data_IF_741929808118
#
_entry.id   IF_741929808118
#
_cell.length_a   1.000
_cell.length_b   1.000
_cell.length_c   1.000
_cell.angle_alpha   90.00
_cell.angle_beta   90.00
_cell.angle_gamma   90.00
#
_symmetry.space_group_name_H-M   'P 1'
#
loop_
_entity.id
_entity.type
_entity.pdbx_description
1 polymer ?
#
# COMPACT_ATOMS: atom_id res chain seq x y z
N UNK A 1 7.59 -72.50 -36.38
CA UNK A 1 6.22 -71.95 -35.89
C UNK A 1 6.35 -70.87 -35.19
N UNK A 2 5.95 -69.59 -35.42
CA UNK A 2 5.86 -68.38 -35.06
C UNK A 2 5.09 -68.07 -34.47
N UNK A 3 4.96 -67.41 -33.16
CA UNK A 3 4.22 -67.00 -32.10
C UNK A 3 3.82 -65.35 -32.75
N UNK A 4 2.94 -64.77 -32.32
CA UNK A 4 2.69 -62.98 -32.97
C UNK A 4 2.56 -62.81 -31.31
N UNK A 5 3.70 -61.40 -31.30
CA UNK A 5 3.10 -60.90 -30.02
C UNK A 5 2.74 -59.58 -30.08
N UNK A 6 1.30 -59.76 -29.73
CA UNK A 6 0.69 -58.40 -30.17
C UNK A 6 0.68 -57.44 -29.01
N UNK A 7 1.17 -56.33 -29.39
CA UNK A 7 1.99 -55.25 -28.22
C UNK A 7 0.91 -53.95 -28.63
N UNK A 8 0.27 -53.92 -27.66
CA UNK A 8 -1.27 -52.79 -27.71
C UNK A 8 -0.67 -51.90 -27.10
N UNK A 9 -0.24 -50.77 -28.08
CA UNK A 9 -0.66 -49.35 -27.74
C UNK A 9 -1.40 -49.07 -27.01
N UNK A 10 -1.23 -48.08 -25.91
CA UNK A 10 -2.40 -47.55 -24.91
C UNK A 10 -1.92 -46.02 -25.13
N UNK A 11 -2.80 -45.22 -26.37
CA UNK A 11 -2.74 -44.39 -26.57
C UNK A 11 -3.04 -43.01 -25.47
N UNK A 12 -2.40 -42.95 -24.20
CA UNK A 12 -2.84 -41.91 -23.50
C UNK A 12 -2.76 -40.67 -23.74
N UNK A 13 -4.05 -40.47 -24.13
CA UNK A 13 -4.33 -39.13 -24.32
C UNK A 13 -4.31 -38.13 -23.04
N UNK A 14 -3.35 -37.48 -22.64
CA UNK A 14 -3.45 -36.09 -21.61
C UNK A 14 -4.48 -35.31 -22.47
N UNK A 15 -5.31 -35.16 -21.98
CA UNK A 15 -6.63 -33.78 -21.47
C UNK A 15 -5.20 -32.94 -21.02
N UNK A 16 -4.75 -31.89 -21.54
CA UNK A 16 -4.56 -31.00 -21.19
C UNK A 16 -5.76 -29.56 -21.17
N UNK A 17 -6.49 -29.36 -20.10
CA UNK A 17 -7.44 -28.88 -20.23
C UNK A 17 -6.77 -27.31 -20.22
N UNK A 18 -6.85 -26.46 -20.45
CA UNK A 18 -6.21 -25.06 -20.32
C UNK A 18 -6.94 -24.86 -18.59
N UNK A 19 -5.97 -24.40 -17.96
CA UNK A 19 -5.85 -23.61 -16.80
C UNK A 19 -6.61 -22.12 -17.01
N UNK A 20 -8.25 -22.08 -17.66
CA UNK A 20 -8.30 -20.71 -17.52
C UNK A 20 -8.04 -19.78 -16.28
N UNK A 21 -7.11 -19.29 -16.68
CA UNK A 21 -6.72 -17.95 -15.45
C UNK A 21 -7.82 -17.30 -15.29
N UNK A 22 -9.39 -17.29 -14.71
CA UNK A 22 -10.13 -16.41 -15.02
C UNK A 22 -10.15 -15.00 -14.23
N UNK A 23 -9.88 -14.25 -15.13
CA UNK A 23 -10.04 -12.83 -15.09
C UNK A 23 -10.85 -12.56 -14.02
N UNK A 24 -10.73 -12.14 -12.43
CA UNK A 24 -11.57 -11.64 -11.62
C UNK A 24 -11.48 -10.04 -12.32
N UNK A 25 -12.71 -10.62 -13.18
CA UNK A 25 -13.51 -9.13 -13.48
C UNK A 25 -13.80 -8.32 -11.93
N UNK A 26 -13.08 -7.87 -11.76
CA UNK A 26 -13.01 -6.67 -10.10
C UNK A 26 -14.08 -5.91 -11.00
N UNK A 27 -15.31 -5.64 -10.43
CA UNK A 27 -16.19 -4.72 -10.62
C UNK A 27 -15.75 -3.41 -10.11
N UNK A 28 -14.57 -3.23 -9.79
CA UNK A 28 -14.13 -1.84 -9.15
C UNK A 28 -13.16 -1.21 -10.14
N UNK A 29 -12.71 -1.62 -11.53
CA UNK A 29 -11.29 -1.55 -12.22
C UNK A 29 -9.98 -1.46 -11.36
N UNK A 30 -9.87 -2.63 -10.53
CA UNK A 30 -8.44 -2.65 -10.39
C UNK A 30 -8.03 -4.13 -11.60
N UNK A 31 -6.95 -3.41 -12.03
CA UNK A 31 -6.23 -4.91 -12.29
C UNK A 31 -4.70 -4.89 -11.77
N UNK A 32 -5.10 -6.52 -11.42
CA UNK A 32 -4.12 -7.37 -10.63
C UNK A 32 -2.63 -7.12 -11.90
N UNK A 33 -1.53 -6.87 -10.58
CA UNK A 33 -0.48 -6.48 -11.83
C UNK A 33 0.75 -8.03 -11.23
N UNK A 34 0.61 -8.20 -9.80
CA UNK A 34 1.47 -9.80 -8.75
C UNK A 34 1.04 -9.46 -8.30
N UNK A 35 1.89 -10.90 -7.28
CA UNK A 35 1.77 -10.95 -6.04
C UNK A 35 3.33 -11.25 -5.53
N UNK A 36 4.35 -10.88 -4.70
CA UNK A 36 5.22 -10.44 -4.15
C UNK A 36 5.34 -10.88 -2.67
N UNK A 37 6.62 -11.03 -1.74
CA UNK A 37 6.47 -11.43 -0.54
C UNK A 37 4.76 -11.36 0.32
N UNK A 38 4.09 -12.15 -0.39
CA UNK A 38 2.51 -12.74 -0.09
C UNK A 38 1.91 -11.15 0.13
N UNK A 39 1.82 -10.68 -0.74
CA UNK A 39 1.26 -9.05 -1.02
C UNK A 39 0.67 -8.87 -2.25
N UNK A 40 -0.40 -9.04 -2.75
CA UNK A 40 -1.32 -8.88 -3.74
C UNK A 40 -1.21 -7.61 -4.81
N UNK A 41 -0.12 -7.27 -5.36
CA UNK A 41 -0.06 -5.83 -6.12
C UNK A 41 -1.27 -5.25 -6.93
N UNK A 42 -2.44 -4.54 -7.06
CA UNK A 42 -3.53 -4.02 -8.39
C UNK A 42 -2.39 -2.31 -8.47
N UNK A 43 -3.16 -2.06 -9.94
CA UNK A 43 -3.14 -0.74 -10.59
C UNK A 43 -4.86 -0.60 -11.08
N UNK A 44 -5.02 0.79 -11.06
CA UNK A 44 -5.80 1.20 -11.47
C UNK A 44 -6.13 2.54 -12.22
N UNK A 45 -6.10 3.10 -13.98
CA UNK A 45 -6.13 3.90 -14.46
C UNK A 45 -7.51 5.00 -13.93
N UNK A 46 -6.82 6.11 -13.20
CA UNK A 46 -7.86 7.32 -12.79
C UNK A 46 -7.57 8.65 -14.23
N UNK A 47 -8.04 8.83 -14.77
CA UNK A 47 -7.55 9.78 -15.18
C UNK A 47 -6.39 9.62 -16.18
N UNK A 48 -5.68 11.29 -15.87
CA UNK A 48 -3.79 10.24 -16.69
C UNK A 48 -3.15 9.93 -15.71
N UNK A 49 -3.40 9.49 -14.10
CA UNK A 49 -3.11 8.97 -13.70
C UNK A 49 -3.08 7.71 -13.09
N UNK A 50 -2.01 6.79 -11.99
CA UNK A 50 -2.37 5.50 -12.00
C UNK A 50 -2.49 5.34 -10.70
N UNK A 51 -3.53 4.64 -9.92
CA UNK A 51 -3.67 4.61 -8.48
C UNK A 51 -3.24 2.77 -8.46
N UNK A 52 -2.40 2.52 -7.27
CA UNK A 52 -1.78 1.55 -6.84
C UNK A 52 -2.55 1.15 -5.59
N UNK A 53 -3.14 -0.09 -5.34
CA UNK A 53 -3.07 -1.08 -4.18
C UNK A 53 -2.56 -2.70 -4.04
N UNK A 54 -2.18 -2.26 -2.41
CA UNK A 54 -1.03 -3.25 -2.25
C UNK A 54 -2.40 -4.41 -1.59
N UNK A 55 -2.64 -5.46 -1.11
CA UNK A 55 -3.54 -6.56 0.00
C UNK A 55 -2.49 -6.95 0.48
N UNK A 56 -2.44 -7.52 1.44
CA UNK A 56 -1.51 -8.12 2.71
C UNK A 56 -1.98 -8.48 4.11
N UNK A 57 -1.43 -9.51 4.90
CA UNK A 57 -1.71 -9.72 5.89
C UNK A 57 -0.60 -9.24 6.91
N UNK A 58 -1.13 -8.64 8.04
CA UNK A 58 0.03 -8.18 9.36
C UNK A 58 -0.53 -8.93 10.28
N UNK A 59 0.29 -9.44 11.29
CA UNK A 59 0.17 -9.80 12.59
C UNK A 59 -0.06 -8.49 13.72
N UNK A 60 -0.88 -8.33 14.95
CA UNK A 60 -1.15 -7.82 15.49
C UNK A 60 -2.91 -6.83 15.73
N UNK A 61 -2.70 -6.09 16.31
CA UNK A 61 -3.93 -5.43 16.37
C UNK A 61 -4.41 -4.02 15.90
N UNK A 62 -5.32 -3.44 15.37
CA UNK A 62 -5.41 -2.51 15.00
C UNK A 62 -5.01 -1.12 15.50
N UNK A 63 -5.71 -0.70 16.87
CA UNK A 63 -4.42 0.24 17.85
C UNK A 63 -2.94 0.14 17.70
N UNK A 64 -2.49 -1.01 17.40
CA UNK A 64 -0.62 -0.74 16.92
C UNK A 64 -0.85 -0.25 15.50
N UNK A 65 -1.55 -0.70 14.77
CA UNK A 65 -0.55 -0.81 13.47
C UNK A 65 -1.41 0.94 13.15
N UNK A 66 -3.12 1.65 13.64
CA UNK A 66 -3.00 2.62 13.32
C UNK A 66 -1.91 3.82 14.03
N UNK A 67 -1.44 3.37 15.55
CA UNK A 67 -0.28 3.89 15.71
C UNK A 67 0.96 3.66 15.30
N UNK A 68 1.20 2.87 14.33
CA UNK A 68 2.78 3.29 13.73
C UNK A 68 2.46 3.85 12.72
N UNK A 69 1.30 4.09 12.07
CA UNK A 69 0.74 4.99 11.02
C UNK A 69 0.81 6.69 11.42
N UNK A 70 0.70 6.54 12.55
CA UNK A 70 -0.06 8.25 13.01
C UNK A 70 1.42 8.51 13.90
N UNK A 71 3.14 7.79 13.99
CA UNK A 71 4.24 7.94 14.48
C UNK A 71 5.21 8.59 13.69
N UNK A 72 4.96 9.81 13.33
CA UNK A 72 5.61 10.48 12.20
C UNK A 72 7.24 10.45 12.93
N UNK A 73 7.54 10.24 13.81
CA UNK A 73 9.01 10.02 14.27
C UNK A 73 9.59 8.67 14.03
N UNK A 74 8.52 7.93 13.73
CA UNK A 74 8.91 6.35 13.23
C UNK A 74 9.22 5.98 11.52
N UNK A 75 8.32 6.62 11.06
CA UNK A 75 7.87 6.49 9.41
C UNK A 75 9.57 6.88 8.69
N UNK A 76 10.72 6.77 8.96
CA UNK A 76 11.73 6.84 8.21
C UNK A 76 12.04 5.16 8.42
N UNK A 77 11.62 4.37 9.10
CA UNK A 77 12.27 3.16 9.64
C UNK A 77 11.66 1.78 8.71
N UNK A 78 9.95 2.58 8.14
CA UNK A 78 9.42 1.68 7.21
C UNK A 78 9.06 2.31 6.17
N UNK A 79 8.92 3.60 6.04
CA UNK A 79 8.74 4.26 4.65
C UNK A 79 10.32 4.29 3.73
N UNK A 80 10.21 3.51 3.08
CA UNK A 80 11.59 4.16 2.03
C UNK A 80 11.31 5.72 1.22
N UNK A 81 13.02 6.00 1.57
CA UNK A 81 12.96 7.39 0.60
C UNK A 81 12.67 8.53 2.36
N UNK A 82 12.17 8.14 2.91
CA UNK A 82 11.52 8.82 3.64
C UNK A 82 12.95 10.00 5.10
N UNK A 83 12.76 11.04 4.53
CA UNK A 83 13.84 11.87 5.52
C UNK A 83 13.51 12.31 6.81
N UNK A 84 12.10 12.85 6.89
CA UNK A 84 11.61 13.37 7.75
C UNK A 84 10.07 13.47 7.77
N UNK A 85 9.27 13.45 8.87
CA UNK A 85 8.01 13.11 8.91
C UNK A 85 7.98 14.18 10.42
N UNK A 86 6.76 15.17 10.42
CA UNK A 86 6.04 15.16 11.45
C UNK A 86 4.79 15.66 11.01
N UNK A 87 4.31 15.85 12.66
CA UNK A 87 3.21 16.18 12.93
C UNK A 87 2.60 17.91 13.18
N UNK A 88 2.24 18.24 12.42
CA UNK A 88 1.76 19.82 12.06
C UNK A 88 0.49 20.56 13.03
N UNK A 89 -0.32 19.31 13.49
CA UNK A 89 -1.40 19.95 14.06
C UNK A 89 -2.27 18.40 14.04
N UNK A 90 -2.95 18.65 15.33
CA UNK A 90 -3.57 17.57 16.02
C UNK A 90 -5.01 18.21 16.21
N UNK A 91 -6.03 17.88 15.38
CA UNK A 91 -7.51 18.49 15.60
C UNK A 91 -8.30 17.61 16.29
N UNK A 92 -8.14 16.19 16.42
CA UNK A 92 -8.51 15.52 17.52
C UNK A 92 -8.15 14.78 17.43
N UNK A 93 -8.88 13.22 18.05
CA UNK A 93 -8.09 12.13 18.80
C UNK A 93 -7.81 10.51 17.04
N UNK A 94 -8.57 11.79 16.20
CA UNK A 94 -8.75 10.74 14.92
C UNK A 94 -8.64 11.83 13.46
N UNK A 95 -8.44 12.91 13.99
CA UNK A 95 -7.75 14.04 13.05
C UNK A 95 -6.51 14.54 13.20
N UNK A 96 -5.50 14.11 12.25
CA UNK A 96 -4.22 14.64 12.40
C UNK A 96 -3.65 15.72 11.16
N UNK A 97 -3.44 16.58 10.90
CA UNK A 97 -2.14 17.15 9.62
C UNK A 97 -0.75 16.81 10.06
N UNK A 98 0.02 16.47 8.97
CA UNK A 98 1.29 16.00 8.91
C UNK A 98 2.10 16.33 7.68
N UNK A 99 3.66 16.63 7.77
CA UNK A 99 4.10 16.86 7.01
C UNK A 99 5.12 15.99 6.83
N UNK A 100 5.62 15.33 5.30
CA UNK A 100 6.66 13.89 4.94
C UNK A 100 7.34 15.28 3.78
N UNK A 101 8.64 14.65 4.37
CA UNK A 101 9.87 15.26 3.21
C UNK A 101 10.24 13.83 2.87
N UNK A 102 10.37 13.36 1.34
CA UNK A 102 11.00 12.69 0.86
C UNK A 102 11.99 12.64 -0.23
N UNK A 103 13.48 12.06 0.26
CA UNK A 103 14.62 11.90 -0.36
C UNK A 103 14.03 11.56 -1.92
N UNK A 104 14.44 12.50 -3.32
CA UNK A 104 14.42 11.71 -4.18
C UNK A 104 15.90 11.41 -4.85
N UNK A 105 16.34 10.44 -5.73
CA UNK A 105 17.64 10.31 -6.43
C UNK A 105 17.71 11.46 -7.22
N UNK A 106 19.12 11.54 -7.34
CA UNK A 106 18.96 12.79 -8.51
C UNK A 106 18.95 12.26 -9.57
N UNK A 107 18.45 12.79 -10.72
CA UNK A 107 18.61 14.05 -10.76
C UNK A 107 17.61 14.65 -10.68
N UNK A 108 16.86 13.89 -9.56
CA UNK A 108 14.72 14.64 -8.67
C UNK A 108 15.52 15.20 -7.72
N UNK A 109 14.47 16.37 -7.80
CA UNK A 109 14.43 17.04 -6.54
C UNK A 109 13.41 16.12 -5.61
N UNK A 110 14.41 16.31 -4.42
CA UNK A 110 13.37 16.25 -3.51
C UNK A 110 11.73 16.42 -3.30
N UNK A 111 10.91 15.61 -2.22
CA UNK A 111 9.91 16.02 -1.94
C UNK A 111 8.93 16.38 -1.25
N UNK A 112 8.03 17.64 -0.76
CA UNK A 112 7.27 17.28 0.06
C UNK A 112 5.99 17.10 0.23
N UNK A 113 5.03 16.45 1.18
CA UNK A 113 4.00 16.28 1.38
C UNK A 113 3.22 16.96 2.56
N UNK A 114 2.43 17.74 2.47
CA UNK A 114 1.15 17.90 3.61
C UNK A 114 -0.19 17.73 3.73
N UNK A 115 -0.57 16.63 4.55
CA UNK A 115 -1.72 16.06 3.78
C UNK A 115 -2.22 15.85 5.84
N UNK A 116 -3.66 15.63 5.56
CA UNK A 116 -4.51 15.52 6.82
C UNK A 116 -5.04 14.01 6.25
N UNK A 117 -4.94 13.15 7.99
CA UNK A 117 -5.15 11.85 7.93
C UNK A 117 -6.35 11.62 8.88
N UNK A 118 -7.49 11.05 8.99
CA UNK A 118 -8.63 11.06 9.21
C UNK A 118 -8.65 9.28 9.56
N UNK A 119 -9.32 8.80 10.94
CA UNK A 119 -9.09 7.22 11.08
C UNK A 119 -10.54 7.24 11.53
N UNK A 120 -11.47 6.67 10.88
CA UNK A 120 -12.69 6.26 11.00
C UNK A 120 -13.19 5.02 11.24
N UNK A 121 -14.13 4.32 11.69
CA UNK A 121 -14.28 3.19 11.69
C UNK A 121 -16.08 2.85 10.55
N UNK A 122 -15.63 2.08 9.45
CA UNK A 122 -16.62 1.83 8.35
C UNK A 122 -17.44 0.31 8.39
N UNK A 123 -16.77 0.03 9.80
CA UNK A 123 -17.74 -1.70 10.01
C UNK A 123 -18.26 -2.15 11.11
N UNK A 124 -18.29 -2.84 11.78
CA UNK A 124 -18.77 -3.61 12.96
C UNK A 124 -16.88 -3.40 13.63
N UNK A 125 -16.04 -3.71 12.91
CA UNK A 125 -14.62 -3.54 13.55
C UNK A 125 -13.51 -2.98 12.60
N UNK A 126 -14.36 -2.66 11.22
CA UNK A 126 -13.03 -1.95 10.36
C UNK A 126 -12.46 -0.74 10.18
N UNK A 127 -11.77 -0.61 10.37
CA UNK A 127 -11.26 0.65 9.92
C UNK A 127 -10.76 1.60 8.38
N UNK A 128 -10.43 2.19 9.05
CA UNK A 128 -10.06 3.85 7.57
C UNK A 128 -9.69 4.21 8.17
N UNK A 129 -8.14 4.58 7.54
CA UNK A 129 -7.27 5.83 7.64
C UNK A 129 -7.70 6.20 5.91
N UNK A 130 -8.09 7.55 5.77
CA UNK A 130 -8.00 8.40 4.74
C UNK A 130 -7.31 9.55 5.01
N UNK A 131 -6.01 9.75 3.97
CA UNK A 131 -5.11 10.75 4.06
C UNK A 131 -5.63 11.65 2.32
N UNK A 132 -5.58 12.71 2.24
CA UNK A 132 -5.19 13.52 1.38
C UNK A 132 -4.47 14.71 1.77
N UNK A 133 -4.02 15.22 0.59
CA UNK A 133 -3.16 16.58 0.65
C UNK A 133 -3.96 18.05 1.19
N UNK A 134 -3.64 19.06 2.29
CA UNK A 134 -3.87 20.06 2.11
C UNK A 134 -3.18 21.28 2.68
N UNK A 135 -3.75 22.32 2.31
CA UNK A 135 -2.71 23.38 2.55
C UNK A 135 -2.88 23.57 4.09
N UNK A 136 -1.75 24.46 4.71
CA UNK A 136 -1.40 24.61 5.98
C UNK A 136 -0.29 25.46 6.53
N UNK A 137 -0.71 26.43 7.33
CA UNK A 137 0.32 27.16 7.38
C UNK A 137 1.53 27.01 7.88
N UNK A 138 1.60 26.09 9.00
CA UNK A 138 2.95 25.66 9.22
C UNK A 138 3.81 24.56 8.08
N UNK A 139 3.51 24.79 6.56
CA UNK A 139 4.03 23.98 6.13
C UNK A 139 5.18 24.99 5.59
N UNK A 140 6.48 23.99 5.16
CA UNK A 140 7.50 24.67 4.80
C UNK A 140 7.56 25.59 3.50
N UNK A 141 8.16 26.56 3.53
CA UNK A 141 8.35 27.54 2.07
C UNK A 141 9.35 27.02 1.41
N UNK A 142 10.11 25.85 1.52
CA UNK A 142 11.84 25.33 0.69
C UNK A 142 11.47 25.30 -0.76
N UNK A 143 12.35 24.81 -1.12
CA UNK A 143 13.11 24.75 -2.64
C UNK A 143 12.73 23.01 -2.83
N UNK A 144 11.38 22.02 -2.19
CA UNK A 144 11.34 21.07 -2.65
C UNK A 144 9.76 20.96 -3.24
N UNK A 145 9.44 20.40 -4.37
CA UNK A 145 8.66 20.01 -5.10
C UNK A 145 7.27 19.43 -4.16
N UNK A 146 6.56 20.31 -4.17
CA UNK A 146 5.08 20.09 -3.63
C UNK A 146 4.66 19.34 -3.83
N UNK A 147 4.48 17.56 -3.86
CA UNK A 147 3.17 16.88 -4.14
C UNK A 147 2.30 16.72 -3.55
N UNK A 148 1.33 16.03 -3.94
CA UNK A 148 -0.09 15.98 -4.15
C UNK A 148 -1.28 14.62 -3.55
N UNK A 149 -1.50 13.97 -2.89
CA UNK A 149 -2.21 12.79 -2.26
C UNK A 149 -3.33 13.39 -2.47
N UNK A 150 -3.86 12.68 -3.89
CA UNK A 150 -5.54 12.75 -4.53
C UNK A 150 -6.31 11.87 -3.07
N UNK A 151 -5.62 10.79 -2.85
CA UNK A 151 -5.69 10.11 -1.63
C UNK A 151 -4.53 8.88 -1.01
N UNK A 152 -4.54 8.78 0.08
CA UNK A 152 -3.55 7.53 0.40
C UNK A 152 -4.84 6.44 1.52
N UNK A 153 -4.68 5.62 1.67
CA UNK A 153 -5.77 4.55 2.17
C UNK A 153 -5.49 3.42 3.00
N UNK A 154 -5.35 3.21 4.38
CA UNK A 154 -5.38 2.06 4.62
C UNK A 154 -6.45 1.76 5.12
N UNK A 155 -7.27 0.52 4.45
CA UNK A 155 -8.28 -0.33 5.15
C UNK A 155 -7.99 -1.62 5.69
N UNK A 156 -8.35 -1.82 7.31
CA UNK A 156 -7.85 -2.66 8.19
C UNK A 156 -8.98 -3.32 8.47
N UNK A 157 -8.91 -4.70 7.98
CA UNK A 157 -9.98 -5.38 7.92
C UNK A 157 -9.29 -6.38 9.22
N UNK A 158 -9.86 -6.68 10.79
CA UNK A 158 -9.55 -8.08 11.77
C UNK A 158 -9.97 -8.87 11.04
N UNK A 159 -8.83 -9.86 11.08
CA UNK A 159 -9.23 -11.58 11.37
C UNK A 159 -9.02 -12.15 12.18
N UNK A 160 -9.51 -13.60 12.63
CA UNK A 160 -9.02 -14.18 13.36
C UNK A 160 -7.59 -14.20 13.91
N UNK A 161 -7.02 -15.10 14.64
CA UNK A 161 -5.69 -15.83 14.94
C UNK A 161 -4.68 -13.93 15.56
N UNK A 162 -5.27 -13.23 15.80
CA UNK A 162 -4.56 -11.82 16.08
C UNK A 162 -3.32 -11.20 14.41
N UNK A 163 -4.56 -11.04 13.52
CA UNK A 163 -3.96 -10.87 12.42
C UNK A 163 -4.99 -9.92 11.75
N UNK A 164 -4.98 -9.13 10.68
CA UNK A 164 -4.91 -7.94 9.80
C UNK A 164 -5.16 -8.11 8.17
N UNK A 165 -6.43 -8.16 7.72
CA UNK A 165 -6.24 -7.90 6.58
C UNK A 165 -5.83 -6.27 5.89
N UNK A 166 -4.97 -5.73 5.84
CA UNK A 166 -4.46 -4.81 5.15
C UNK A 166 -4.34 -4.56 3.75
N UNK A 167 -5.24 -3.43 3.36
CA UNK A 167 -5.70 -2.79 2.12
C UNK A 167 -4.87 -1.13 1.77
N UNK A 168 -4.04 -1.14 1.37
CA UNK A 168 -3.14 0.13 1.15
C UNK A 168 -3.71 0.72 -0.42
N UNK A 169 -4.47 1.36 -0.45
CA UNK A 169 -4.48 2.47 -1.85
C UNK A 169 -3.99 3.91 -1.71
N UNK A 170 -3.39 3.94 -3.14
CA UNK A 170 -2.62 5.64 -3.51
C UNK A 170 -3.31 5.91 -4.44
N UNK A 171 -3.32 7.14 -4.76
CA UNK A 171 -3.43 8.51 -5.80
C UNK A 171 -2.54 9.55 -5.65
N UNK A 172 -1.74 9.74 -6.06
CA UNK A 172 -0.62 10.77 -6.06
C UNK A 172 0.03 11.73 -7.42
N UNK A 173 -0.02 12.99 -6.90
CA UNK A 173 0.64 13.36 -7.97
C UNK A 173 1.91 14.00 -7.55
N UNK A 174 3.07 12.98 -7.74
CA UNK A 174 4.85 13.54 -7.55
C UNK A 174 5.02 14.75 -7.65
N UNK A 175 4.11 15.65 -8.90
CA UNK A 175 4.54 16.75 -9.06
C UNK A 175 6.18 17.05 -9.87
N UNK A 176 6.66 17.79 -10.55
CA UNK A 176 7.33 17.76 -11.49
C UNK A 176 7.46 16.80 -12.73
N UNK A 177 8.99 16.54 -13.45
CA UNK A 177 9.23 15.59 -14.17
C UNK A 177 9.94 14.27 -13.40
N UNK A 178 9.20 13.03 -13.40
CA UNK A 178 9.23 12.31 -13.30
C UNK A 178 9.91 11.19 -14.74
N UNK A 179 10.54 10.61 -14.76
CA UNK A 179 10.73 9.61 -15.74
C UNK A 179 10.03 8.84 -15.58
N UNK A 180 9.19 8.18 -16.49
CA UNK A 180 8.51 7.39 -16.63
C UNK A 180 8.69 5.89 -16.06
N UNK A 181 10.28 5.19 -15.94
CA UNK A 181 10.48 4.13 -15.50
C UNK A 181 10.71 4.17 -14.20
N UNK A 182 10.84 5.41 -13.12
CA UNK A 182 11.01 5.31 -12.36
C UNK A 182 9.14 5.40 -11.92
N UNK A 183 8.20 5.88 -12.55
CA UNK A 183 6.64 5.68 -12.68
C UNK A 183 6.61 4.28 -12.64
N UNK A 184 6.78 3.67 -13.61
CA UNK A 184 6.87 2.02 -13.87
C UNK A 184 7.40 1.38 -12.22
N UNK A 185 8.43 1.53 -12.00
CA UNK A 185 9.38 1.30 -10.45
C UNK A 185 8.43 1.11 -9.13
N UNK A 186 8.09 2.33 -8.93
CA UNK A 186 7.07 2.80 -8.13
C UNK A 186 5.92 1.91 -7.96
N UNK A 187 5.13 1.71 -9.05
CA UNK A 187 4.17 1.24 -9.06
C UNK A 187 4.22 -0.43 -8.71
N UNK A 188 5.05 -0.92 -9.03
CA UNK A 188 5.30 -2.63 -8.77
C UNK A 188 5.74 -2.38 -7.19
N UNK A 189 6.58 -1.63 -7.05
CA UNK A 189 7.45 -2.05 -5.69
C UNK A 189 6.63 -1.30 -4.48
N UNK A 190 6.14 -0.10 -4.50
CA UNK A 190 5.63 0.70 -3.53
C UNK A 190 5.04 -0.05 -2.43
N UNK A 191 3.44 -0.52 -2.96
CA UNK A 191 2.61 -1.23 -2.06
C UNK A 191 3.39 -2.37 -1.29
N UNK A 192 4.15 -2.78 -1.79
CA UNK A 192 5.29 -4.28 -1.23
C UNK A 192 5.75 -3.62 -0.03
N UNK A 193 6.68 -2.36 -0.46
CA UNK A 193 7.24 -1.77 0.19
C UNK A 193 6.47 -1.29 2.11
N UNK A 194 5.39 -0.42 1.41
CA UNK A 194 4.59 -0.13 2.65
C UNK A 194 4.05 -1.46 3.84
N UNK A 195 3.67 -2.24 2.72
CA UNK A 195 3.03 -3.81 3.96
C UNK A 195 4.15 -4.31 4.86
N UNK A 196 5.36 -4.46 4.34
CA UNK A 196 6.55 -5.05 4.61
C UNK A 196 6.78 -4.22 5.69
N UNK A 197 7.16 -2.40 5.52
CA UNK A 197 7.71 -2.29 6.42
C UNK A 197 6.65 -1.81 7.79
N UNK A 198 5.42 -2.13 7.27
CA UNK A 198 4.24 -2.16 8.28
C UNK A 198 4.43 -3.45 9.14
N UNK A 199 4.71 -4.28 8.39
CA UNK A 199 5.05 -6.05 9.07
C UNK A 199 6.26 -5.94 9.99
N UNK A 200 7.68 -4.92 9.34
CA UNK A 200 8.73 -4.91 10.36
C UNK A 200 8.89 -4.36 11.89
N UNK A 201 8.04 -3.05 11.55
CA UNK A 201 7.48 -2.48 12.53
C UNK A 201 6.30 -2.58 13.14
N UNK A 202 5.46 -3.33 13.01
CA UNK A 202 4.44 -3.99 14.18
C UNK A 202 5.21 -5.27 14.90
N UNK A 203 6.77 -5.34 14.62
CA UNK A 203 7.31 -6.78 15.25
C UNK A 203 8.26 -5.71 16.62
N UNK A 204 8.33 -4.37 16.91
CA UNK A 204 8.68 -3.02 17.45
C UNK A 204 7.76 -3.24 19.12
N UNK A 205 8.51 -3.62 19.86
CA UNK A 205 7.64 -3.40 21.23
C UNK A 205 7.33 -2.25 21.72
N UNK A 206 8.05 -1.49 21.40
CA UNK A 206 8.08 -0.38 21.66
C UNK A 206 6.75 0.91 20.99
N UNK A 207 6.27 0.33 20.36
CA UNK A 207 4.96 0.69 19.65
C UNK A 207 3.70 1.39 20.46
N UNK A 208 3.18 2.70 20.44
CA UNK A 208 2.19 3.63 20.88
C UNK A 208 1.00 2.48 20.57
N UNK A 209 -0.19 2.85 21.31
CA UNK A 209 -1.38 2.04 20.39
C UNK A 209 -2.19 3.31 20.54
N UNK A 210 -2.61 3.95 18.93
CA UNK A 210 -4.01 4.51 18.97
C UNK A 210 -5.06 4.66 19.82
N UNK A 211 -6.14 5.46 19.77
CA UNK A 211 -6.97 5.58 19.93
C UNK A 211 -8.04 5.07 18.62
N UNK A 212 -9.01 4.13 18.79
CA UNK A 212 -10.21 4.37 17.80
C UNK A 212 -11.02 4.78 17.66
N UNK A 213 -11.49 4.89 16.92
CA UNK A 213 -13.05 5.35 16.94
C UNK A 213 -13.84 4.60 17.14
N UNK A 214 -14.95 4.83 17.97
CA UNK A 214 -16.08 3.67 18.53
C UNK A 214 -17.22 3.48 16.93
#
# INVERSE_FOLDING_TARGET
MNIFSLTLFILVYLFSLPISHGQVNNSDGWEFVRERKNVKVYRKEVGERTAFKGVGIIEGTPEKLVGIIHNPKRWKFWIDDLDEGKLLEKKSDFHFVFLQEIDAMWPVKNREIVFESIVSRVGPSQILLEMKSVNHPKAPKNSNVRAKVTYTRYRIDPLDGNCLQVTFENLSDPGGRIPNFMVDWASKSFPVSIIEGLREEMLNPGQEKALLPE
#
